data_IF_643073720734
#
_entry.id   IF_643073720734
#
_cell.length_a   1.000
_cell.length_b   1.000
_cell.length_c   1.000
_cell.angle_alpha   90.00
_cell.angle_beta   90.00
_cell.angle_gamma   90.00
#
_symmetry.space_group_name_H-M   'P 1'
#
loop_
_entity.id
_entity.type
_entity.pdbx_description
1 polymer ?
#
# COMPACT_ATOMS: atom_id res chain seq x y z
N UNK A 1 7.07 7.73 -12.95
CA UNK A 1 5.92 8.21 -13.58
C UNK A 1 6.32 7.73 -14.90
N UNK A 2 5.04 6.39 -15.50
CA UNK A 2 5.35 5.49 -16.23
C UNK A 2 6.23 4.38 -16.12
N UNK A 3 6.17 3.73 -15.12
CA UNK A 3 6.90 2.11 -15.24
C UNK A 3 6.62 1.25 -16.60
N UNK A 4 7.34 0.77 -17.14
CA UNK A 4 7.49 0.02 -18.81
C UNK A 4 6.18 -1.10 -18.71
N UNK A 5 6.81 -1.72 -17.68
CA UNK A 5 5.97 -3.19 -17.16
C UNK A 5 5.23 -3.18 -15.69
N UNK A 6 4.20 -2.20 -14.88
CA UNK A 6 3.46 -1.53 -14.49
C UNK A 6 2.80 -0.46 -14.28
N UNK A 7 1.61 -1.16 -14.65
CA UNK A 7 0.75 0.14 -14.63
C UNK A 7 -0.39 0.24 -13.14
N UNK A 8 -0.57 1.52 -12.96
CA UNK A 8 -1.98 2.03 -12.05
C UNK A 8 -3.14 0.98 -12.74
N UNK A 9 -3.43 0.44 -11.83
CA UNK A 9 -4.95 -0.13 -12.29
C UNK A 9 -6.51 0.47 -11.33
N UNK A 10 -5.98 0.76 -10.21
CA UNK A 10 -7.02 1.55 -9.10
C UNK A 10 -6.04 2.48 -7.42
N UNK A 11 -6.91 2.93 -7.27
CA UNK A 11 -6.48 3.97 -6.28
C UNK A 11 -7.73 3.77 -4.73
N UNK A 12 -7.61 3.32 -3.93
CA UNK A 12 -8.06 2.41 -2.64
C UNK A 12 -8.32 3.85 -1.42
N UNK A 13 -9.46 4.23 -0.68
CA UNK A 13 -9.50 4.79 0.63
C UNK A 13 -10.34 3.99 1.45
N UNK A 14 -10.18 4.71 2.72
CA UNK A 14 -10.68 4.05 3.84
C UNK A 14 -12.23 4.18 3.82
N UNK A 15 -12.03 5.63 3.82
CA UNK A 15 -12.97 6.70 4.35
C UNK A 15 -14.04 7.37 3.22
N UNK A 16 -15.34 7.13 3.82
CA UNK A 16 -16.02 7.04 2.61
C UNK A 16 -16.30 8.12 1.50
N UNK A 17 -15.31 9.06 1.18
CA UNK A 17 -15.62 10.23 0.83
C UNK A 17 -14.65 10.15 -0.42
N UNK A 18 -15.43 10.23 -1.73
CA UNK A 18 -14.77 9.64 -3.05
C UNK A 18 -14.80 11.24 -3.65
N UNK A 19 -13.76 11.85 -3.36
CA UNK A 19 -12.66 13.00 -3.22
C UNK A 19 -11.86 12.67 -4.63
N UNK A 20 -12.01 13.27 -5.96
CA UNK A 20 -10.66 13.01 -6.56
C UNK A 20 -9.86 13.23 -5.94
N UNK A 21 -8.52 12.36 -6.14
CA UNK A 21 -6.97 12.48 -5.42
C UNK A 21 -6.69 13.73 -6.79
N UNK A 22 -6.76 14.32 -7.30
CA UNK A 22 -6.42 15.79 -8.02
C UNK A 22 -6.94 16.90 -7.26
N UNK A 23 -8.16 16.69 -6.30
CA UNK A 23 -8.83 18.33 -5.81
C UNK A 23 -7.99 17.97 -4.80
N UNK A 24 -6.72 17.26 -4.34
CA UNK A 24 -6.23 17.29 -2.97
C UNK A 24 -4.63 17.60 -4.04
N UNK A 25 -4.00 17.30 -4.53
CA UNK A 25 -2.91 17.29 -5.52
C UNK A 25 -3.13 17.29 -6.81
N UNK A 26 -3.22 18.40 -7.10
CA UNK A 26 -3.51 18.85 -8.42
C UNK A 26 -2.23 18.36 -9.51
N UNK A 27 -1.20 18.36 -9.23
CA UNK A 27 -0.01 17.30 -9.75
C UNK A 27 -0.63 15.86 -10.26
N UNK A 28 -0.96 15.49 -9.38
CA UNK A 28 -1.47 14.22 -10.08
C UNK A 28 -2.18 13.99 -10.88
N UNK A 29 -2.95 14.75 -11.43
CA UNK A 29 -4.34 15.03 -12.51
C UNK A 29 -3.81 14.41 -13.91
N UNK A 30 -2.31 15.10 -14.25
CA UNK A 30 -2.08 14.67 -15.66
C UNK A 30 -1.10 13.21 -15.65
N UNK A 31 -1.07 12.65 -14.41
CA UNK A 31 -0.45 11.45 -14.32
C UNK A 31 -1.32 10.17 -14.09
N UNK A 32 -2.75 10.17 -13.21
CA UNK A 32 -3.09 9.69 -12.97
C UNK A 32 -4.87 10.09 -13.41
N UNK A 33 -5.56 9.49 -14.36
CA UNK A 33 -7.25 10.16 -14.26
C UNK A 33 -7.71 8.91 -13.59
N UNK A 34 -7.99 8.48 -12.49
CA UNK A 34 -8.33 7.37 -11.35
C UNK A 34 -8.83 8.14 -10.55
N UNK A 35 -10.30 7.75 -10.26
CA UNK A 35 -11.15 8.06 -9.09
C UNK A 35 -10.98 7.38 -8.17
N UNK A 36 -9.90 7.71 -6.48
CA UNK A 36 -10.17 6.47 -5.49
C UNK A 36 -11.64 5.96 -5.39
N UNK A 37 -11.39 4.55 -4.93
CA UNK A 37 -12.58 4.00 -4.56
C UNK A 37 -12.52 3.52 -3.06
N UNK A 38 -13.81 2.76 -2.52
CA UNK A 38 -13.63 2.19 -1.08
C UNK A 38 -12.89 0.81 -0.91
N UNK A 39 -12.24 0.88 -0.27
CA UNK A 39 -11.06 -0.48 -0.15
C UNK A 39 -12.14 -1.83 0.21
N UNK A 40 -11.80 -2.45 -0.76
CA UNK A 40 -12.30 -3.75 -0.75
C UNK A 40 -11.10 -5.05 -1.02
N UNK A 41 -10.94 -5.77 -0.13
CA UNK A 41 -9.70 -6.50 -0.40
C UNK A 41 -9.72 -7.72 -1.30
N UNK A 42 -11.32 -7.92 -1.16
CA UNK A 42 -11.57 -9.20 -2.51
C UNK A 42 -11.60 -8.57 -4.36
N UNK A 43 -12.09 -7.28 -3.94
CA UNK A 43 -12.24 -6.77 -5.73
C UNK A 43 -11.07 -6.35 -6.09
N UNK A 44 -9.64 -5.95 -4.73
CA UNK A 44 -8.62 -5.43 -5.66
C UNK A 44 -7.71 -6.96 -5.91
N UNK A 45 -8.07 -7.70 -5.08
CA UNK A 45 -7.13 -9.09 -5.64
C UNK A 45 -7.67 -10.00 -7.03
N UNK A 46 -8.93 -9.06 -7.10
CA UNK A 46 -9.56 -9.81 -8.59
C UNK A 46 -8.87 -9.14 -9.95
N UNK A 47 -8.35 -7.62 -9.41
CA UNK A 47 -7.90 -6.85 -10.43
C UNK A 47 -7.03 -6.51 -10.89
N UNK A 48 -5.87 -6.79 -10.10
CA UNK A 48 -4.52 -6.91 -9.76
C UNK A 48 -3.36 -8.05 -9.32
N UNK A 49 -1.93 -7.18 -9.93
CA UNK A 49 -1.16 -8.40 -8.75
C UNK A 49 -0.28 -7.93 -8.10
N UNK A 50 -0.43 -7.26 -7.31
CA UNK A 50 0.02 -6.22 -6.34
C UNK A 50 -0.91 -5.26 -5.83
N UNK A 51 -0.60 -5.15 -4.47
CA UNK A 51 -1.18 -3.82 -3.77
C UNK A 51 -0.21 -3.59 -2.75
N UNK A 52 -0.08 -1.85 -3.02
CA UNK A 52 0.78 -1.10 -2.10
C UNK A 52 0.12 -0.48 -0.91
N UNK A 53 0.61 -0.48 0.36
CA UNK A 53 -0.25 0.36 1.72
C UNK A 53 0.59 1.32 1.64
N UNK A 54 -0.06 2.77 1.34
CA UNK A 54 0.45 4.22 1.53
C UNK A 54 -0.36 4.80 3.22
N UNK A 55 -0.73 3.93 3.79
CA UNK A 55 -1.30 4.51 5.02
C UNK A 55 -0.73 5.16 6.22
N UNK A 56 -1.29 5.75 7.32
CA UNK A 56 -0.52 5.92 8.61
C UNK A 56 -0.19 4.65 8.88
N UNK A 57 0.95 4.59 9.94
CA UNK A 57 1.78 3.55 10.32
C UNK A 57 0.39 3.01 11.55
N UNK A 58 0.65 1.94 11.41
CA UNK A 58 -0.22 1.07 12.36
C UNK A 58 -1.89 0.69 11.96
N UNK A 59 -1.93 1.41 10.31
CA UNK A 59 -2.87 0.87 9.84
C UNK A 59 -3.28 -0.27 8.70
N UNK A 60 -1.91 -0.31 8.20
CA UNK A 60 -1.71 -1.34 7.36
C UNK A 60 -1.19 -2.84 7.83
N UNK A 61 -0.97 -3.03 8.85
CA UNK A 61 -1.54 -4.26 9.79
C UNK A 61 -2.42 -4.34 9.89
N UNK A 62 -3.77 -4.07 10.11
CA UNK A 62 -5.05 -4.57 9.79
C UNK A 62 -5.70 -4.91 8.68
N UNK A 63 -5.32 -4.30 7.70
CA UNK A 63 -6.09 -4.21 6.49
C UNK A 63 -5.24 -5.04 5.56
N UNK A 64 -3.85 -5.43 6.05
CA UNK A 64 -3.42 -6.24 4.73
C UNK A 64 -3.56 -7.97 5.45
N UNK A 65 -4.56 -8.30 6.47
CA UNK A 65 -4.78 -9.38 7.05
C UNK A 65 -5.28 -10.44 5.69
N UNK A 66 -6.24 -9.91 5.05
CA UNK A 66 -6.59 -10.73 4.10
C UNK A 66 -5.56 -11.11 2.98
N UNK A 67 -5.02 -9.96 2.42
CA UNK A 67 -4.16 -10.41 1.64
C UNK A 67 -3.24 -11.09 1.75
N UNK A 68 -2.89 -11.24 3.13
CA UNK A 68 -1.38 -12.01 3.41
C UNK A 68 -2.17 -13.30 4.00
N UNK A 69 -3.48 -13.65 3.99
CA UNK A 69 -4.08 -15.01 4.13
C UNK A 69 -4.06 -15.69 2.74
N UNK A 70 -4.51 -14.96 1.92
CA UNK A 70 -4.80 -14.86 0.35
C UNK A 70 -3.41 -15.20 -0.48
N UNK A 71 -2.29 -14.87 0.57
CA UNK A 71 -0.52 -15.04 -0.49
C UNK A 71 -0.08 -14.17 -1.20
N UNK A 72 -1.39 -13.00 -1.31
CA UNK A 72 -1.03 -12.39 -2.75
C UNK A 72 0.22 -11.07 -1.81
N UNK A 73 0.40 -10.64 -3.61
CA UNK A 73 1.50 -9.75 -2.74
C UNK A 73 1.22 -8.71 -2.43
N UNK A 74 2.00 -7.89 -1.20
CA UNK A 74 1.96 -6.85 -0.43
C UNK A 74 3.02 -5.75 -0.37
N UNK A 75 2.80 -4.27 -0.80
CA UNK A 75 3.78 -3.78 -0.70
C UNK A 75 3.55 -3.04 0.88
N UNK A 76 4.24 -3.14 2.05
CA UNK A 76 3.88 -2.12 2.92
C UNK A 76 4.94 -0.74 3.07
N UNK A 77 4.86 0.49 2.93
CA UNK A 77 5.31 1.38 3.02
C UNK A 77 5.59 2.05 4.17
N UNK A 78 4.33 1.81 5.25
CA UNK A 78 4.47 2.26 6.50
C UNK A 78 5.60 1.43 7.20
N UNK A 79 5.76 0.32 7.10
CA UNK A 79 6.79 -0.63 7.50
C UNK A 79 6.22 -1.47 8.93
N UNK A 80 5.25 -1.55 9.30
CA UNK A 80 3.72 -2.09 10.30
C UNK A 80 4.47 -3.35 10.56
N UNK A 81 4.97 -4.34 9.90
CA UNK A 81 5.51 -5.64 9.56
C UNK A 81 7.05 -5.38 9.44
N UNK A 82 8.07 -4.28 9.79
CA UNK A 82 9.04 -4.48 9.43
C UNK A 82 9.90 -5.10 10.93
N UNK A 83 9.16 -4.46 11.83
CA UNK A 83 9.91 -4.72 13.21
C UNK A 83 9.75 -5.57 14.16
N UNK A 84 10.24 -7.00 14.82
CA UNK A 84 9.74 -7.66 16.02
C UNK A 84 8.50 -6.86 16.63
N UNK A 85 8.03 -7.61 17.35
CA UNK A 85 7.16 -7.01 18.59
C UNK A 85 7.85 -6.05 19.09
N UNK A 86 8.41 -6.62 20.19
CA UNK A 86 9.00 -5.69 21.28
C UNK A 86 9.56 -4.61 20.71
N UNK A 87 10.44 -4.60 19.62
CA UNK A 87 10.79 -2.83 19.46
C UNK A 87 9.48 -2.23 18.85
N UNK A 88 8.64 -2.79 18.17
CA UNK A 88 7.59 -2.02 17.20
C UNK A 88 6.86 -1.16 18.44
N UNK A 89 6.67 -2.03 19.39
CA UNK A 89 5.74 -1.04 20.87
C UNK A 89 6.43 -0.27 21.07
N UNK A 90 8.12 -0.12 21.57
CA UNK A 90 8.54 0.57 21.72
C UNK A 90 8.52 1.51 21.12
N UNK A 91 8.51 2.02 19.70
CA UNK A 91 9.07 2.85 18.57
C UNK A 91 7.43 3.52 18.34
N UNK A 92 6.36 3.05 18.03
CA UNK A 92 5.55 2.84 17.92
C UNK A 92 4.20 3.26 18.74
N UNK A 93 4.45 2.70 19.93
CA UNK A 93 3.79 2.74 20.79
C UNK A 93 2.30 2.71 20.34
N UNK A 94 2.05 1.68 19.85
CA UNK A 94 0.84 0.79 19.05
C UNK A 94 1.29 -0.94 19.61
N UNK A 95 0.36 -1.48 19.07
CA UNK A 95 0.27 -3.04 19.23
C UNK A 95 0.89 -3.35 18.24
N UNK A 96 1.71 -4.75 18.13
CA UNK A 96 2.32 -4.82 16.74
C UNK A 96 1.21 -6.12 16.37
N UNK A 97 1.83 -6.34 14.91
CA UNK A 97 1.24 -7.40 13.76
C UNK A 97 1.42 -8.46 14.88
N UNK A 98 0.94 -9.83 14.34
CA UNK A 98 1.39 -11.32 15.08
C UNK A 98 2.57 -11.80 14.26
N UNK A 99 3.36 -12.85 15.14
CA UNK A 99 4.88 -12.59 14.51
C UNK A 99 5.13 -13.80 13.49
N UNK A 100 3.76 -14.43 12.95
CA UNK A 100 3.55 -15.12 12.02
C UNK A 100 3.31 -14.41 11.10
N UNK A 101 2.58 -13.50 11.09
CA UNK A 101 2.21 -12.48 9.58
C UNK A 101 4.10 -11.51 9.33
N UNK A 102 4.54 -11.54 10.73
CA UNK A 102 5.90 -10.75 10.53
C UNK A 102 6.67 -11.75 9.70
N UNK A 103 6.83 -12.54 10.02
CA UNK A 103 7.76 -13.91 9.40
C UNK A 103 6.95 -14.09 7.56
N UNK A 104 5.48 -13.60 7.92
CA UNK A 104 5.25 -13.76 5.98
C UNK A 104 5.89 -12.17 5.43
N UNK A 105 5.50 -10.96 6.06
CA UNK A 105 6.13 -10.22 5.35
C UNK A 105 7.83 -10.16 4.74
N UNK A 106 8.24 -11.17 5.15
CA UNK A 106 9.92 -11.36 4.56
C UNK A 106 9.37 -11.17 2.98
N UNK A 107 9.69 -10.29 2.45
CA UNK A 107 10.92 -9.66 1.14
C UNK A 107 10.42 -8.50 0.59
N UNK A 108 11.24 -6.98 1.06
CA UNK A 108 11.55 -6.08 0.36
C UNK A 108 12.64 -5.51 0.88
N UNK A 109 13.63 -6.28 1.05
CA UNK A 109 15.09 -5.76 0.66
C UNK A 109 15.26 -6.20 -0.13
N UNK A 110 15.47 -5.41 -1.57
CA UNK A 110 16.36 -5.52 -2.89
C UNK A 110 17.33 -6.25 -2.86
N UNK A 111 17.74 -7.45 -3.19
CA UNK A 111 17.91 -7.56 -4.66
C UNK A 111 17.40 -9.08 -4.86
N UNK A 112 17.07 -9.14 -6.68
CA UNK A 112 15.78 -10.03 -7.34
C UNK A 112 14.82 -10.17 -7.59
N UNK A 113 14.58 -8.27 -8.11
CA UNK A 113 13.48 -8.14 -8.79
C UNK A 113 14.02 -7.76 -10.39
N UNK A 114 14.01 -8.73 -11.29
CA UNK A 114 13.88 -8.55 -12.53
C UNK A 114 12.70 -8.15 -13.03
N UNK A 115 11.43 -7.27 -12.46
CA UNK A 115 10.77 -6.50 -12.67
C UNK A 115 10.33 -5.29 -11.62
N UNK A 116 10.92 -4.06 -12.71
CA UNK A 116 10.98 -3.55 -11.97
C UNK A 116 9.73 -2.60 -11.04
N UNK A 117 9.75 -1.75 -10.22
CA UNK A 117 8.68 -1.46 -9.39
C UNK A 117 9.11 -0.23 -9.20
N UNK A 118 7.70 1.00 -9.26
CA UNK A 118 7.53 2.25 -9.24
C UNK A 118 7.34 2.13 -7.98
N UNK A 119 8.25 2.92 -6.99
CA UNK A 119 8.45 3.75 -6.07
C UNK A 119 7.59 5.22 -6.15
N UNK A 120 5.96 5.34 -5.09
CA UNK A 120 6.11 6.35 -5.49
C UNK A 120 6.14 6.57 -3.69
N UNK A 121 6.84 7.96 -3.67
CA UNK A 121 7.20 9.04 -2.59
C UNK A 121 6.58 9.95 -2.37
N UNK A 122 5.27 9.68 -1.76
CA UNK A 122 4.49 10.93 -1.43
C UNK A 122 4.88 11.60 -0.15
N UNK A 123 5.94 13.18 -0.44
CA UNK A 123 6.42 14.05 0.54
C UNK A 123 5.02 14.81 0.57
N UNK A 124 4.47 15.58 1.34
CA UNK A 124 5.28 16.13 2.63
C UNK A 124 4.08 16.53 4.14
N UNK A 125 4.47 16.15 5.28
CA UNK A 125 4.09 16.51 6.34
C UNK A 125 2.48 16.18 6.92
N UNK A 126 1.60 15.27 6.26
CA UNK A 126 0.78 14.53 7.00
C UNK A 126 0.49 13.71 6.16
N UNK A 127 0.39 12.33 6.51
CA UNK A 127 -0.03 11.42 5.24
C UNK A 127 -1.53 11.30 4.90
N UNK A 128 -1.93 11.96 3.97
CA UNK A 128 -3.26 12.84 3.80
C UNK A 128 -4.03 11.91 2.44
N UNK A 129 -4.92 10.79 2.57
CA UNK A 129 -5.82 11.11 1.70
C UNK A 129 -5.82 10.10 0.43
N UNK A 130 -4.77 9.23 0.14
CA UNK A 130 -4.66 8.04 -0.81
C UNK A 130 -4.11 7.13 -0.18
N UNK A 131 -5.07 5.88 0.33
CA UNK A 131 -4.44 4.72 1.68
C UNK A 131 -3.69 3.69 0.82
N UNK A 132 -4.07 3.79 -0.43
CA UNK A 132 -3.35 2.56 -1.68
C UNK A 132 -3.25 2.76 -3.12
N UNK A 133 -2.36 2.44 -3.02
CA UNK A 133 -1.64 2.39 -5.04
C UNK A 133 -2.25 0.58 -5.06
N UNK A 134 -2.57 0.36 -6.31
CA UNK A 134 -2.82 -1.17 -6.81
C UNK A 134 -2.44 -0.96 -8.33
N UNK A 135 -1.34 -2.43 -8.58
CA UNK A 135 -0.69 -2.47 -10.13
C UNK A 135 -0.92 -3.79 -10.34
N UNK A 136 -1.20 -3.89 -12.08
CA UNK A 136 -1.16 -4.68 -12.63
C UNK A 136 0.13 -4.93 -13.67
N UNK A 137 0.77 -6.27 -13.58
CA UNK A 137 1.38 -6.15 -15.00
C UNK A 137 0.76 -5.87 -16.60
N UNK A 138 0.84 -5.35 -17.81
CA UNK A 138 0.31 -5.42 -18.85
C UNK A 138 0.45 -7.18 -19.33
#
# INVERSE_FOLDING_TARGET
YNHPNAKVVSIHNTQTENTDISEQFPHLKSMYNLMPTTFDPMHIMQEADLVFFATSSGVSKDLAQDFIQAKFPVIDLPGDFRLPADIYKKWYKNEPTSDEAIQRAHFLLLPLLHKTICLIKITSSLMLKADYLVLANP
#
